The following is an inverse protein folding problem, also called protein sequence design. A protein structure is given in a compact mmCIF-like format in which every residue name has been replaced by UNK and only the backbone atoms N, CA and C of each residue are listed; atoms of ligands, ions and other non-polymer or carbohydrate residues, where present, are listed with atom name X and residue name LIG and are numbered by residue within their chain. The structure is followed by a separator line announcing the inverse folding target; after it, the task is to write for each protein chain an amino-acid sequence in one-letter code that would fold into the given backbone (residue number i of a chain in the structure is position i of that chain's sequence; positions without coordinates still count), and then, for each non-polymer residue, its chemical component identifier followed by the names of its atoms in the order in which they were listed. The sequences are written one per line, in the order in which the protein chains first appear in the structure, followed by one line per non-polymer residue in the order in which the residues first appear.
data_IF_173702144269
#
_entry.id   IF_173702144269
#
_cell.length_a   1.000
_cell.length_b   1.000
_cell.length_c   1.000
_cell.angle_alpha   90.00
_cell.angle_beta   90.00
_cell.angle_gamma   90.00
#
_symmetry.space_group_name_H-M   'P 1'
#
loop_
_entity.id
_entity.type
_entity.pdbx_description
1 polymer ?
#
# COMPACT_ATOMS: atom_id res chain seq x y z
N UNK A 1 -1.76 7.99 14.65
CA UNK A 1 -1.73 6.54 14.57
C UNK A 1 -2.91 5.81 14.69
N UNK A 2 -3.47 5.15 13.75
CA UNK A 2 -4.45 4.47 13.79
C UNK A 2 -4.30 2.99 14.36
N UNK A 3 -4.92 2.09 14.40
CA UNK A 3 -5.20 0.79 14.32
C UNK A 3 -4.78 -0.15 12.91
N UNK A 4 -4.06 -0.51 12.56
CA UNK A 4 -3.99 -0.99 11.48
C UNK A 4 -4.47 -2.60 11.38
N UNK A 5 -5.01 -3.09 10.52
CA UNK A 5 -5.70 -4.69 11.16
C UNK A 5 -4.57 -5.63 10.85
N UNK A 6 -3.79 -5.88 9.98
CA UNK A 6 -2.32 -6.48 10.39
C UNK A 6 -1.93 -6.16 11.86
N UNK A 7 -1.34 -5.17 12.12
CA UNK A 7 -0.95 -5.33 13.53
C UNK A 7 -1.41 -5.68 14.42
N UNK A 8 -2.86 -5.61 14.85
CA UNK A 8 -3.99 -6.00 15.69
C UNK A 8 -4.52 -7.33 15.83
N UNK A 9 -3.96 -8.05 14.44
CA UNK A 9 -3.84 -9.78 14.50
C UNK A 9 -3.35 -10.24 15.26
N UNK A 10 -1.85 -9.72 15.09
CA UNK A 10 -1.04 -10.20 16.13
C UNK A 10 0.15 -9.17 16.57
N UNK A 11 -0.27 -8.26 17.49
CA UNK A 11 0.64 -7.30 18.05
C UNK A 11 2.25 -7.44 18.50
N UNK A 12 1.99 -8.95 19.19
CA UNK A 12 3.21 -9.16 19.48
C UNK A 12 4.75 -9.46 18.63
N UNK A 13 4.52 -10.00 17.64
CA UNK A 13 4.88 -10.50 16.04
C UNK A 13 4.94 -9.07 15.68
N UNK A 14 4.33 -8.09 15.57
CA UNK A 14 4.40 -6.89 15.27
C UNK A 14 5.92 -5.64 15.87
N UNK A 15 5.06 -6.09 17.57
CA UNK A 15 6.19 -5.19 18.47
C UNK A 15 7.60 -6.03 18.43
N UNK A 16 7.91 -7.32 17.87
CA UNK A 16 9.18 -8.01 17.82
C UNK A 16 10.15 -7.33 16.10
N UNK A 17 9.23 -7.42 15.41
CA UNK A 17 10.16 -6.63 13.63
C UNK A 17 10.41 -5.46 14.59
N UNK A 18 9.47 -4.38 14.77
CA UNK A 18 10.17 -3.03 15.43
C UNK A 18 11.13 -2.76 16.06
N UNK A 19 11.53 -3.97 17.75
CA UNK A 19 12.47 -4.00 18.51
C UNK A 19 13.67 -4.42 17.88
N UNK A 20 13.59 -5.14 17.17
CA UNK A 20 15.09 -5.54 15.90
C UNK A 20 15.59 -4.61 15.77
N UNK A 21 16.88 -4.09 15.90
CA UNK A 21 17.33 -2.97 15.51
C UNK A 21 17.82 -2.63 14.11
N UNK A 22 18.20 -4.21 13.23
CA UNK A 22 19.08 -4.57 12.28
C UNK A 22 17.79 -4.63 11.17
N UNK A 23 16.44 -4.96 11.57
CA UNK A 23 15.02 -5.12 11.19
C UNK A 23 14.22 -3.95 10.92
N UNK A 24 14.32 -2.98 11.93
CA UNK A 24 13.61 -1.58 12.07
C UNK A 24 14.32 -1.03 11.02
N UNK A 25 15.68 -0.98 10.55
CA UNK A 25 16.25 -0.13 9.60
C UNK A 25 16.21 -0.72 8.61
N UNK A 26 15.48 -1.92 8.29
CA UNK A 26 15.42 -2.09 6.78
C UNK A 26 13.84 -2.06 6.70
N UNK A 27 12.96 -1.88 7.34
CA UNK A 27 11.91 -1.82 7.22
C UNK A 27 10.85 -0.52 7.10
N UNK A 28 9.72 -0.53 5.75
CA UNK A 28 9.12 0.56 4.99
C UNK A 28 7.53 0.08 5.73
N UNK A 29 7.19 1.01 6.62
CA UNK A 29 5.72 0.78 7.11
C UNK A 29 5.11 1.92 5.85
N UNK A 30 4.19 1.01 5.57
CA UNK A 30 3.19 1.88 4.55
C UNK A 30 1.69 2.80 5.29
N UNK A 31 1.69 3.69 5.77
CA UNK A 31 0.49 4.37 6.89
C UNK A 31 -0.85 4.42 6.23
N UNK A 32 -1.97 4.07 6.68
CA UNK A 32 -3.05 4.78 6.13
C UNK A 32 -2.76 5.84 5.58
N UNK A 33 -2.42 6.61 5.75
CA UNK A 33 -2.66 8.20 5.18
C UNK A 33 -1.50 8.03 3.86
N UNK A 34 -0.60 6.88 3.68
CA UNK A 34 -0.11 6.56 2.28
C UNK A 34 -0.81 6.19 1.78
N UNK A 35 -1.43 4.74 1.86
CA UNK A 35 -2.32 4.24 0.74
C UNK A 35 -3.42 5.01 0.45
N UNK A 36 -4.26 5.79 1.27
CA UNK A 36 -4.92 6.73 1.10
C UNK A 36 -5.13 7.66 -0.10
N UNK A 37 -3.80 7.73 0.09
CA UNK A 37 -3.06 8.78 -2.15
C UNK A 37 -3.19 7.48 -2.97
N UNK A 38 -3.24 6.45 -2.76
CA UNK A 38 -3.66 5.29 -3.75
C UNK A 38 -5.33 4.93 -4.60
N UNK A 39 -5.95 5.72 -4.62
CA UNK A 39 -7.41 5.22 -5.14
C UNK A 39 -7.09 4.93 -6.28
N UNK A 40 -8.08 3.68 -6.01
CA UNK A 40 -8.62 3.17 -7.66
C UNK A 40 -9.58 3.78 -8.15
N UNK A 41 -9.33 5.15 -8.53
CA UNK A 41 -10.17 5.88 -9.21
C UNK A 41 -11.13 5.19 -10.74
N UNK A 42 -12.40 6.07 -10.75
CA UNK A 42 -12.77 5.77 -12.39
C UNK A 42 -11.52 5.28 -13.14
N UNK A 43 -11.18 6.55 -13.37
CA UNK A 43 -9.76 6.63 -14.63
C UNK A 43 -8.95 5.59 -14.86
N UNK A 44 -8.51 4.86 -13.52
CA UNK A 44 -7.54 3.83 -13.19
C UNK A 44 -8.59 2.71 -13.36
N UNK A 45 -9.76 2.75 -12.89
CA UNK A 45 -10.39 1.28 -13.26
C UNK A 45 -10.31 0.90 -14.70
N UNK A 46 -10.81 1.91 -15.53
CA UNK A 46 -11.12 2.23 -17.06
C UNK A 46 -9.41 1.57 -17.36
N UNK A 47 -8.32 2.16 -17.22
CA UNK A 47 -7.14 2.10 -17.32
C UNK A 47 -7.19 0.54 -17.22
N UNK A 48 -7.29 0.01 -16.42
CA UNK A 48 -7.17 -1.28 -15.66
C UNK A 48 -7.66 -2.04 -16.40
N UNK A 49 -8.69 -2.11 -16.79
CA UNK A 49 -9.82 -2.76 -17.83
C UNK A 49 -9.73 -2.85 -18.99
N UNK A 50 -9.53 -1.98 -19.56
CA UNK A 50 -9.32 -1.86 -20.89
C UNK A 50 -7.62 -1.96 -21.87
N UNK A 51 -6.90 -1.43 -20.58
CA UNK A 51 -5.71 -0.95 -21.06
C UNK A 51 -5.11 0.49 -21.97
N UNK A 52 -3.80 0.69 -21.86
CA UNK A 52 -3.87 1.92 -22.64
C UNK A 52 -4.24 2.32 -23.76
N UNK A 53 -4.26 1.13 -24.98
CA UNK A 53 -5.11 1.00 -26.30
C UNK A 53 -6.13 0.74 -26.04
N UNK A 54 -7.06 0.45 -24.90
CA UNK A 54 -8.86 -0.09 -25.32
C UNK A 54 -9.86 0.94 -24.88
N UNK A 55 -10.46 0.47 -26.34
CA UNK A 55 -11.98 1.78 -25.74
C UNK A 55 -12.77 1.03 -24.74
N UNK A 56 -12.97 1.73 -24.09
CA UNK A 56 -14.60 1.95 -23.38
C UNK A 56 -15.50 1.29 -24.01
N UNK A 57 -16.58 0.38 -23.43
CA UNK A 57 -18.05 0.55 -23.64
C UNK A 57 -17.76 -1.15 -23.94
N UNK A 58 -16.72 -2.16 -23.73
CA UNK A 58 -17.19 -3.67 -24.19
C UNK A 58 -16.78 -4.62 -22.43
N UNK A 59 -16.46 -5.49 -22.43
CA UNK A 59 -16.10 -6.36 -21.71
C UNK A 59 -14.58 -5.99 -21.99
N UNK A 60 -14.00 -6.33 -20.42
CA UNK A 60 -12.61 -6.03 -20.19
C UNK A 60 -11.13 -6.45 -21.45
N UNK A 61 -10.47 -6.25 -21.30
CA UNK A 61 -9.84 -6.57 -23.02
C UNK A 61 -8.80 -7.98 -22.57
N UNK A 62 -9.11 -8.60 -21.28
CA UNK A 62 -8.29 -10.20 -20.56
C UNK A 62 -9.33 -10.28 -19.70
N UNK A 63 -9.50 -11.61 -19.67
CA UNK A 63 -9.92 -12.32 -18.16
C UNK A 63 -9.59 -11.67 -16.63
N UNK A 64 -8.08 -11.70 -17.05
CA UNK A 64 -7.05 -11.27 -15.98
C UNK A 64 -7.49 -10.02 -15.36
N UNK A 65 -7.68 -8.60 -16.47
CA UNK A 65 -7.71 -7.73 -16.19
C UNK A 65 -8.96 -7.64 -15.58
N UNK A 66 -10.29 -7.96 -16.15
CA UNK A 66 -11.90 -7.90 -15.67
C UNK A 66 -11.93 -8.49 -14.10
N UNK A 67 -11.14 -9.64 -14.14
CA UNK A 67 -11.39 -10.44 -12.39
C UNK A 67 -10.05 -9.30 -11.84
N UNK A 68 -9.04 -8.41 -11.98
CA UNK A 68 -8.61 -7.57 -10.60
C UNK A 68 -9.51 -6.24 -11.02
N UNK A 69 -10.12 -6.14 -11.40
CA UNK A 69 -11.24 -4.65 -11.77
C UNK A 69 -12.68 -5.31 -10.86
N UNK A 70 -12.92 -6.19 -10.74
CA UNK A 70 -13.69 -6.53 -10.56
C UNK A 70 -13.56 -6.78 -8.09
N UNK A 71 -12.51 -7.34 -8.36
CA UNK A 71 -11.57 -7.31 -7.13
C UNK A 71 -11.63 -5.83 -6.67
N UNK A 72 -11.23 -4.79 -7.15
CA UNK A 72 -11.20 -3.79 -6.79
C UNK A 72 -12.87 -3.28 -6.68
N UNK A 73 -13.86 -3.55 -7.07
CA UNK A 73 -14.94 -2.96 -6.97
C UNK A 73 -15.40 -4.19 -5.37
N UNK A 74 -15.22 -5.07 -5.22
CA UNK A 74 -15.38 -5.49 -4.25
C UNK A 74 -15.39 -5.00 -2.92
N UNK A 75 -13.97 -4.49 -2.91
CA UNK A 75 -13.56 -3.90 -1.66
C UNK A 75 -14.07 -2.31 -1.75
N UNK A 76 -14.54 -1.94 -2.96
CA UNK A 76 -14.87 -0.33 -3.26
C UNK A 76 -16.34 0.12 -2.05
N UNK A 77 -17.31 -1.00 -1.87
CA UNK A 77 -18.46 -0.95 -0.90
C UNK A 77 -17.94 -0.49 0.21
N UNK A 78 -17.39 -1.51 1.01
CA UNK A 78 -16.85 -1.53 2.24
C UNK A 78 -16.13 -0.17 2.77
N UNK A 79 -15.03 0.56 1.94
CA UNK A 79 -14.58 1.55 1.75
C UNK A 79 -15.46 2.85 1.69
N UNK A 80 -16.63 3.05 0.87
CA UNK A 80 -17.31 3.94 1.36
C UNK A 80 -17.70 4.14 2.22
N UNK A 81 -18.60 2.68 2.86
CA UNK A 81 -19.79 2.72 3.83
C UNK A 81 -18.68 3.14 5.12
N UNK A 82 -17.13 2.31 5.89
CA UNK A 82 -16.43 2.48 6.63
C UNK A 82 -15.79 3.80 6.36
N UNK A 83 -15.12 4.20 5.62
CA UNK A 83 -14.01 4.89 5.54
C UNK A 83 -14.74 6.40 4.81
N UNK A 84 -16.00 6.37 4.42
CA UNK A 84 -16.46 7.45 3.36
C UNK A 84 -15.32 7.98 2.36
N UNK A 85 -14.74 6.80 1.59
CA UNK A 85 -13.44 7.11 0.65
C UNK A 85 -14.50 6.53 -0.72
N UNK A 86 -15.21 7.57 -1.68
CA UNK A 86 -16.03 7.34 -3.06
C UNK A 86 -15.43 7.39 -3.84
N UNK A 87 -14.33 8.09 -4.43
CA UNK A 87 -13.78 8.25 -5.13
C UNK A 87 -13.21 6.69 -5.81
N UNK A 88 -13.00 5.61 -4.72
CA UNK A 88 -12.15 4.47 -5.37
C UNK A 88 -11.83 4.04 -4.41
N UNK A 89 -11.66 2.78 -3.88
CA UNK A 89 -10.96 2.03 -2.55
C UNK A 89 -9.42 1.81 -2.74
N UNK A 90 -8.72 2.20 -2.01
CA UNK A 90 -7.44 2.59 -1.24
C UNK A 90 -6.62 1.23 -1.76
N UNK A 91 -5.58 1.19 -2.31
CA UNK A 91 -4.41 -0.06 -2.31
C UNK A 91 -3.64 0.05 -0.84
N UNK A 92 -3.46 -0.92 -0.01
CA UNK A 92 -2.40 -1.55 0.71
C UNK A 92 -1.32 -2.33 0.58
N UNK A 93 -1.90 -3.45 -0.10
CA UNK A 93 -0.66 -4.19 -0.41
C UNK A 93 0.13 -4.30 -1.84
N UNK A 94 0.30 -3.72 -2.93
CA UNK A 94 0.96 -3.22 -3.70
C UNK A 94 1.54 -2.22 -3.41
N UNK A 95 1.82 -1.41 -2.12
CA UNK A 95 2.53 -0.12 -2.03
C UNK A 95 3.71 -0.85 -1.26
N UNK A 96 3.33 -2.15 -0.61
CA UNK A 96 4.30 -2.63 0.40
C UNK A 96 5.11 -3.12 -0.96
N UNK A 97 4.97 -3.88 -2.33
CA UNK A 97 5.58 -4.25 -3.58
C UNK A 97 6.76 -3.29 -4.35
N UNK A 98 5.96 -1.99 -4.27
CA UNK A 98 6.27 -0.96 -4.66
C UNK A 98 7.66 -0.30 -3.86
N UNK A 99 7.60 -0.39 -2.76
CA UNK A 99 8.86 -0.40 -1.21
C UNK A 99 9.75 -1.15 -1.89
N UNK A 100 9.72 -2.45 -2.62
CA UNK A 100 10.91 -3.61 -2.57
C UNK A 100 11.68 -3.35 -3.92
N UNK A 101 10.93 -2.58 -4.73
CA UNK A 101 11.52 -1.73 -6.25
C UNK A 101 12.48 -0.78 -6.00
N UNK A 102 12.28 -0.01 -4.70
CA UNK A 102 13.24 1.04 -4.33
C UNK A 102 15.11 0.79 -4.68
N UNK A 103 15.68 1.35 -5.79
CA UNK A 103 17.29 1.55 -6.23
C UNK A 103 17.12 0.47 -7.54
N UNK A 104 16.08 0.43 -7.93
CA UNK A 104 15.40 -1.08 -9.73
C UNK A 104 15.68 0.17 -10.26
N UNK A 105 15.52 -0.29 -11.66
CA UNK A 105 14.61 0.74 -13.00
C UNK A 105 13.77 0.93 -12.75
N UNK A 106 12.58 0.32 -12.13
CA UNK A 106 11.21 0.09 -11.76
C UNK A 106 10.70 0.77 -10.59
N UNK A 107 11.92 1.65 -9.69
CA UNK A 107 11.04 2.32 -8.46
C UNK A 107 10.27 3.49 -8.87
N UNK A 108 9.23 3.42 -7.74
CA UNK A 108 8.60 4.11 -7.49
C UNK A 108 8.72 5.46 -6.92
N UNK A 109 8.78 6.43 -6.74
CA UNK A 109 9.94 7.44 -5.89
C UNK A 109 8.94 7.64 -4.72
N UNK A 110 9.06 7.43 -3.43
CA UNK A 110 8.50 7.50 -2.30
C UNK A 110 9.04 9.15 -1.47
N UNK A 111 7.94 9.77 -0.91
CA UNK A 111 8.73 11.53 -0.81
C UNK A 111 8.69 10.88 1.13
N UNK A 112 9.71 10.96 1.57
CA UNK A 112 10.07 11.18 3.37
C UNK A 112 9.57 12.18 4.01
N UNK A 113 9.63 13.17 3.76
CA UNK A 113 9.21 14.52 4.04
C UNK A 113 8.23 15.30 3.35
N UNK A 114 7.81 16.12 4.47
CA UNK A 114 6.38 16.94 4.61
C UNK A 114 6.52 17.91 5.36
N UNK A 115 6.27 19.08 4.81
CA UNK A 115 6.95 20.47 5.31
C UNK A 115 5.65 20.69 6.33
N UNK A 116 4.62 20.05 6.88
CA UNK A 116 3.80 20.23 7.15
C UNK A 116 3.55 19.43 8.23
N UNK A 117 4.35 18.45 8.31
CA UNK A 117 3.98 17.48 9.21
C UNK A 117 5.52 17.09 9.76
N UNK A 118 6.56 17.26 9.11
CA UNK A 118 8.34 16.96 9.56
C UNK A 118 9.06 18.49 9.83
N UNK A 119 9.88 17.64 10.81
CA UNK A 119 11.09 18.93 10.96
C UNK A 119 12.23 19.49 10.10
N UNK A 120 12.51 20.74 9.81
CA UNK A 120 13.32 21.54 9.14
C UNK A 120 14.62 21.06 9.59
N UNK A 121 15.85 20.72 8.94
CA UNK A 121 15.71 21.27 7.54
C UNK A 121 15.34 19.62 6.64
N UNK A 122 14.91 19.78 5.62
CA UNK A 122 14.28 18.74 5.26
C UNK A 122 16.07 17.46 5.62
N UNK A 123 15.00 16.07 5.59
CA UNK A 123 15.71 15.07 5.78
C UNK A 123 14.99 13.67 6.02
N UNK A 124 15.74 12.49 5.54
CA UNK A 124 15.03 11.29 5.49
C UNK A 124 14.57 11.04 7.22
N UNK A 125 13.35 10.98 7.40
CA UNK A 125 12.85 11.15 8.45
C UNK A 125 12.96 9.45 8.64
N UNK A 126 13.77 8.79 10.08
CA UNK A 126 13.09 7.88 10.17
C UNK A 126 12.80 7.58 11.96
N UNK A 127 12.03 6.49 12.19
CA UNK A 127 11.25 6.13 13.62
C UNK A 127 11.21 5.18 14.30
N UNK A 128 11.58 5.61 15.19
CA UNK A 128 11.76 3.89 16.28
C UNK A 128 10.09 3.82 16.63
N UNK A 129 9.44 2.91 15.89
CA UNK A 129 7.71 2.24 16.25
C UNK A 129 7.74 1.21 17.60
N UNK A 130 7.23 1.59 18.02
CA UNK A 130 6.57 1.01 19.09
C UNK A 130 4.75 0.37 19.47
N UNK A 131 4.28 -0.77 19.73
CA UNK A 131 3.69 -1.63 19.70
C UNK A 131 2.54 -1.57 20.88
N UNK A 132 1.68 -1.53 21.19
CA UNK A 132 0.78 -1.56 22.08
C UNK A 132 0.47 -3.09 22.07
N UNK A 133 0.67 -3.73 23.54
CA UNK A 133 0.18 -5.20 23.02
C UNK A 133 -0.43 -5.57 24.37
N UNK A 134 -0.65 -4.79 25.14
CA UNK A 134 -1.40 -5.11 26.12
C UNK A 134 -3.29 -4.70 25.93
N UNK A 135 -3.65 -5.76 25.62
CA UNK A 135 -5.07 -6.11 25.73
C UNK A 135 -5.52 -7.13 24.54
N UNK A 136 -7.09 -7.47 24.63
CA UNK A 136 -7.58 -8.36 23.77
C UNK A 136 -8.20 -7.59 22.65
N UNK A 137 -8.45 -8.30 21.70
CA UNK A 137 -8.77 -7.48 20.19
C UNK A 137 -10.46 -7.65 20.61
N UNK A 138 -11.03 -8.01 21.39
CA UNK A 138 -12.64 -7.45 22.09
C UNK A 138 -12.16 -5.50 22.51
N UNK A 139 -11.37 -5.90 23.40
CA UNK A 139 -10.72 -4.24 23.98
C UNK A 139 -10.37 -3.54 23.11
N UNK A 140 -9.51 -3.73 22.75
CA UNK A 140 -8.90 -3.35 21.24
C UNK A 140 -10.30 -2.42 20.50
N UNK A 141 -11.43 -3.37 20.30
CA UNK A 141 -12.89 -2.94 19.36
C UNK A 141 -13.72 -2.46 19.86
N UNK A 142 -13.66 -2.60 21.53
CA UNK A 142 -14.06 -1.49 22.20
C UNK A 142 -13.96 -0.25 22.54
N UNK A 143 -12.55 -0.20 22.56
CA UNK A 143 -11.84 1.58 22.80
C UNK A 143 -11.25 0.85 24.36
N UNK A 144 -11.55 -0.10 25.46
CA UNK A 144 -11.13 -0.02 26.37
C UNK A 144 -9.51 0.00 26.80
N UNK A 145 -9.07 -1.03 25.62
CA UNK A 145 -7.47 -0.92 25.08
C UNK A 145 -7.23 -0.53 24.29
N UNK A 146 -5.49 -0.64 24.44
CA UNK A 146 -5.01 0.19 22.68
C UNK A 146 -4.20 -0.61 22.24
N UNK A 147 -4.44 -2.30 22.25
CA UNK A 147 -3.74 -3.18 21.52
C UNK A 147 -3.98 -2.85 20.22
N UNK A 148 -2.42 -3.26 19.53
CA UNK A 148 -2.44 -3.01 18.16
C UNK A 148 -2.04 -1.54 17.49
N UNK A 149 -2.12 -0.68 18.53
CA UNK A 149 -1.70 0.96 18.29
C UNK A 149 -0.04 1.15 18.19
N UNK A 150 -0.26 1.21 16.92
CA UNK A 150 1.56 1.74 16.44
C UNK A 150 1.74 3.45 17.25
N UNK A 151 3.04 3.53 17.65
CA UNK A 151 3.41 4.60 17.91
C UNK A 151 5.21 5.03 17.57
N UNK A 152 4.93 5.98 16.40
CA UNK A 152 6.22 6.59 15.78
C UNK A 152 6.28 7.71 16.10
N UNK A 153 7.73 7.35 16.74
CA UNK A 153 8.63 8.30 17.18
C UNK A 153 9.67 8.74 16.21
N UNK A 154 9.40 10.45 15.92
CA UNK A 154 10.88 10.84 14.86
C UNK A 154 12.42 10.35 15.55
N UNK A 155 13.37 10.03 15.21
CA UNK A 155 14.62 9.60 15.02
C UNK A 155 15.79 11.41 15.07
N UNK A 156 16.32 11.65 15.76
CA UNK A 156 17.42 12.82 15.32
C UNK A 156 18.33 12.05 13.78
N UNK A 157 17.97 12.92 13.08
CA UNK A 157 19.04 13.06 11.34
C UNK A 157 19.98 12.01 11.24
N UNK A 158 20.13 10.86 10.58
CA UNK A 158 20.93 10.58 10.64
C UNK A 158 21.02 8.96 11.62
N UNK A 159 20.21 8.96 12.43
CA UNK A 159 19.80 7.44 13.28
C UNK A 159 18.89 6.60 12.32
N UNK A 160 19.48 5.26 12.13
CA UNK A 160 18.75 4.02 11.77
C UNK A 160 17.37 4.37 12.18
N UNK A 161 16.16 3.43 11.55
CA UNK A 161 15.20 3.44 12.09
C UNK A 161 13.81 2.82 11.29
N UNK A 162 12.71 2.76 11.46
CA UNK A 162 11.96 2.33 10.40
C UNK A 162 11.59 3.97 9.51
N UNK A 163 11.17 3.29 7.95
CA UNK A 163 10.79 3.96 7.49
C UNK A 163 9.27 4.45 6.93
N UNK A 164 8.91 5.43 7.43
CA UNK A 164 7.54 5.79 7.22
C UNK A 164 7.53 7.02 5.96
N UNK A 165 7.55 6.49 5.09
CA UNK A 165 6.76 7.70 3.90
C UNK A 165 5.63 8.00 4.15
N UNK A 166 5.91 9.41 3.76
CA UNK A 166 3.94 10.55 3.76
C UNK A 166 3.87 11.00 2.57
N UNK A 167 4.47 10.69 0.90
CA UNK A 167 3.73 10.47 0.02
C UNK A 167 4.36 9.48 -0.97
N UNK A 168 3.87 9.12 -2.00
CA UNK A 168 4.46 8.27 -2.94
C UNK A 168 4.02 9.29 -4.36
N UNK A 169 4.93 9.10 -5.70
CA UNK A 169 4.18 9.23 -7.39
C UNK A 169 3.30 8.10 -7.89
N UNK A 170 2.24 8.11 -7.24
CA UNK A 170 0.67 7.70 -7.64
C UNK A 170 0.98 7.71 -9.01
N UNK A 171 1.05 8.66 -10.20
CA UNK A 171 0.81 8.24 -11.17
C UNK A 171 1.52 7.02 -11.70
N UNK A 172 2.93 7.50 -11.30
CA UNK A 172 4.16 6.15 -11.61
C UNK A 172 4.01 4.93 -10.92
N UNK A 173 3.40 5.11 -9.80
CA UNK A 173 2.69 3.31 -9.35
C UNK A 173 1.57 3.05 -10.30
N UNK A 174 0.69 3.52 -10.77
CA UNK A 174 -0.26 3.25 -11.62
C UNK A 174 0.24 3.23 -12.96
N UNK A 175 1.18 3.69 -13.50
CA UNK A 175 1.54 3.20 -14.85
C UNK A 175 3.06 1.95 -14.41
N UNK A 176 3.36 1.85 -13.60
CA UNK A 176 3.88 0.23 -13.40
C UNK A 176 3.29 -0.96 -13.53
N UNK A 177 2.42 -0.49 -12.18
CA UNK A 177 1.11 -1.78 -12.19
C UNK A 177 0.36 -2.12 -13.69
N UNK A 178 0.02 -0.81 -14.56
CA UNK A 178 -0.35 -1.43 -15.80
C UNK A 178 0.56 -1.95 -16.78
N UNK A 179 1.79 -0.97 -17.32
CA UNK A 179 2.89 -2.41 -17.66
C UNK A 179 3.06 -3.86 -16.80
N UNK A 180 2.72 -4.00 -15.53
CA UNK A 180 3.03 -5.46 -15.31
C UNK A 180 1.69 -6.21 -15.70
N UNK A 181 0.60 -5.70 -15.65
CA UNK A 181 -0.56 -6.35 -16.04
C UNK A 181 -0.30 -6.39 -17.45
N UNK A 182 -0.10 -5.90 -18.62
CA UNK A 182 0.22 -5.56 -19.75
C UNK A 182 1.08 -6.55 -20.26
N UNK A 183 2.12 -6.95 -19.72
CA UNK A 183 2.89 -7.96 -19.57
C UNK A 183 2.23 -9.62 -19.42
N UNK A 184 1.85 -9.81 -18.27
CA UNK A 184 0.72 -10.87 -17.72
C UNK A 184 -0.13 -10.80 -19.11
N UNK A 185 -0.72 -10.29 -19.14
CA UNK A 185 -1.69 -10.18 -20.52
C UNK A 185 -1.25 -11.12 -21.84
N UNK A 186 0.40 -10.54 -22.25
CA UNK A 186 0.72 -11.18 -22.77
C UNK A 186 1.43 -12.46 -22.97
N UNK A 187 2.15 -13.04 -21.60
CA UNK A 187 2.51 -14.40 -21.25
C UNK A 187 1.12 -15.47 -20.88
N UNK A 188 -0.42 -14.69 -20.52
CA UNK A 188 -1.36 -15.57 -20.62
C UNK A 188 -1.46 -15.98 -22.08
N UNK A 189 -1.43 -14.85 -22.92
CA UNK A 189 -2.30 -15.50 -24.29
C UNK A 189 -1.05 -16.32 -25.26
N UNK A 190 0.30 -16.35 -24.91
CA UNK A 190 1.58 -17.33 -25.43
C UNK A 190 1.26 -18.38 -24.96
N UNK A 191 0.88 -18.51 -23.22
CA UNK A 191 0.32 -20.18 -22.81
C UNK A 191 -0.86 -20.73 -23.40
N UNK A 192 -1.92 -19.96 -23.42
CA UNK A 192 -3.15 -20.45 -24.45
C UNK A 192 -2.77 -21.03 -25.65
N UNK A 193 -1.84 -20.47 -26.60
CA UNK A 193 -1.37 -20.84 -27.71
C UNK A 193 -0.66 -22.26 -27.87
N UNK A 194 0.01 -22.47 -26.95
CA UNK A 194 1.38 -23.35 -26.87
C UNK A 194 0.49 -24.42 -25.92
N UNK A 195 -0.71 -24.69 -25.67
CA UNK A 195 -1.36 -26.06 -25.39
C UNK A 195 -2.29 -26.86 -26.17
N UNK A 196 -2.37 -25.87 -27.33
CA UNK A 196 -3.18 -26.61 -28.78
C UNK A 196 -1.97 -26.75 -30.05
N UNK A 197 -0.89 -27.89 -29.57
CA UNK A 197 -0.14 -28.73 -30.32
C UNK A 197 -0.08 -30.41 -29.86
#
# INVERSE_FOLDING_TARGET
MSREFNILLDPEAAALIFHNEDIAAKTTVVPLDLSHQVLATEQVRSLLLYGTDGQPGGDGKTTLRTMLVELLYFFAKTYSDVFGITAGPPLHDPIAVAAVLIGTPDEIPFSEWDASRSESPRHDERFQVTVITDGTFDEAKSGEKQTGRTLARALPPGQPGVRIPRSMDVARFWQVIEECISRADVANGTAQTGDSA
#
